data_IF_505021710914
#
_entry.id   IF_505021710914
#
_cell.length_a   1.000
_cell.length_b   1.000
_cell.length_c   1.000
_cell.angle_alpha   90.00
_cell.angle_beta   90.00
_cell.angle_gamma   90.00
#
_symmetry.space_group_name_H-M   'P 1'
#
loop_
_entity.id
_entity.type
_entity.pdbx_description
1 polymer ?
#
# COMPACT_ATOMS: atom_id res chain seq x y z
N UNK A 1 36.81 34.28 35.87
CA UNK A 1 35.88 34.69 34.65
C UNK A 1 35.39 33.06 33.83
N UNK A 2 34.76 31.95 34.51
CA UNK A 2 33.31 31.91 34.66
C UNK A 2 32.74 31.58 32.97
N UNK A 3 32.68 30.47 32.39
CA UNK A 3 31.95 29.95 31.36
C UNK A 3 30.34 30.18 31.58
N UNK A 4 29.42 30.86 30.65
CA UNK A 4 27.87 30.80 30.53
C UNK A 4 27.56 30.28 29.58
N UNK A 5 27.75 28.77 29.34
CA UNK A 5 26.88 27.93 28.48
C UNK A 5 25.31 27.81 28.86
N UNK A 6 24.22 28.32 27.66
CA UNK A 6 22.93 28.47 28.18
C UNK A 6 22.40 26.88 27.72
N UNK A 7 21.91 26.45 29.02
CA UNK A 7 21.70 24.83 28.42
C UNK A 7 19.72 25.06 28.49
N UNK A 8 19.13 24.24 27.36
CA UNK A 8 18.08 24.56 27.15
C UNK A 8 17.67 22.87 27.99
N UNK A 9 16.80 22.86 28.93
CA UNK A 9 16.38 21.77 29.31
C UNK A 9 15.27 21.11 28.26
N UNK A 10 15.41 19.87 28.06
CA UNK A 10 14.46 18.91 27.29
C UNK A 10 14.06 18.18 28.94
N UNK A 11 13.45 17.80 29.57
CA UNK A 11 12.40 17.34 30.53
C UNK A 11 11.97 15.63 29.83
N UNK A 12 13.07 14.62 30.14
CA UNK A 12 12.43 13.29 29.71
C UNK A 12 11.76 12.67 30.63
N UNK A 13 10.00 12.65 30.62
CA UNK A 13 9.36 12.03 31.25
C UNK A 13 8.97 10.57 30.80
N UNK A 14 9.85 9.72 31.44
CA UNK A 14 9.40 8.22 30.18
C UNK A 14 8.15 7.35 31.36
N UNK A 15 8.07 6.25 30.72
CA UNK A 15 7.53 4.44 31.03
C UNK A 15 5.56 5.01 31.16
N UNK A 16 5.23 3.98 29.77
CA UNK A 16 4.88 2.51 30.82
C UNK A 16 4.56 1.60 29.34
N UNK A 17 5.48 0.44 29.37
CA UNK A 17 5.17 -0.19 28.63
C UNK A 17 4.15 -1.36 29.05
N UNK A 18 3.14 -1.89 28.48
CA UNK A 18 2.06 -3.05 29.44
C UNK A 18 2.56 -4.15 28.48
N UNK A 19 3.47 -5.08 28.54
CA UNK A 19 3.72 -6.18 27.90
C UNK A 19 2.31 -7.11 28.50
N UNK A 20 1.36 -7.56 27.73
CA UNK A 20 0.41 -8.70 27.93
C UNK A 20 0.29 -9.48 27.22
N UNK A 21 1.45 -10.55 27.24
CA UNK A 21 1.38 -11.90 26.37
C UNK A 21 0.05 -12.71 26.62
N UNK A 22 -0.71 -12.59 26.22
CA UNK A 22 -2.24 -13.65 25.74
C UNK A 22 -1.17 -14.88 24.71
N UNK A 23 -0.79 -16.22 25.71
CA UNK A 23 -0.79 -17.24 24.50
C UNK A 23 -1.65 -17.92 24.07
N UNK A 24 -2.04 -17.64 22.63
CA UNK A 24 -3.02 -18.46 21.83
C UNK A 24 -1.88 -19.22 21.02
N UNK A 25 -2.63 -20.59 20.68
CA UNK A 25 -1.95 -21.47 19.93
C UNK A 25 -2.00 -20.97 18.83
N UNK A 26 -0.72 -21.19 17.50
CA UNK A 26 -0.87 -20.95 16.45
C UNK A 26 -1.05 -22.24 15.91
N UNK A 27 -2.15 -22.86 15.44
CA UNK A 27 -2.92 -23.04 14.21
C UNK A 27 -1.98 -23.03 13.14
N UNK A 28 -1.08 -23.62 12.53
CA UNK A 28 0.22 -23.61 11.19
C UNK A 28 -0.76 -24.07 10.33
N UNK A 29 -1.77 -23.35 10.02
CA UNK A 29 -2.41 -24.14 8.62
C UNK A 29 -2.11 -23.03 7.59
N UNK A 30 -0.10 -24.16 7.87
CA UNK A 30 0.60 -23.89 6.11
C UNK A 30 -0.12 -24.84 5.40
N UNK A 31 -1.09 -24.93 4.90
CA UNK A 31 -1.25 -25.89 3.74
C UNK A 31 0.03 -26.19 2.72
N UNK A 32 0.68 -26.97 2.55
CA UNK A 32 1.18 -27.70 1.76
C UNK A 32 0.24 -27.51 0.33
N UNK A 33 0.76 -26.41 -0.67
CA UNK A 33 -0.11 -26.32 -2.01
C UNK A 33 1.09 -25.59 -2.83
N UNK A 34 1.23 -26.60 -3.34
CA UNK A 34 2.19 -26.61 -4.43
C UNK A 34 1.93 -25.32 -5.76
N UNK A 35 3.31 -24.95 -5.54
CA UNK A 35 3.94 -23.59 -7.05
C UNK A 35 3.33 -23.84 -8.17
N UNK A 36 2.16 -23.50 -8.60
CA UNK A 36 1.86 -24.10 -9.63
C UNK A 36 2.71 -22.95 -10.65
N UNK A 37 3.54 -23.89 -11.07
CA UNK A 37 4.46 -23.63 -12.20
C UNK A 37 3.70 -23.31 -13.43
N UNK A 38 2.72 -23.53 -14.05
CA UNK A 38 1.72 -23.30 -14.87
C UNK A 38 1.04 -22.29 -15.47
N UNK A 39 0.88 -21.21 -14.48
CA UNK A 39 -0.38 -20.05 -14.49
C UNK A 39 1.17 -19.25 -15.54
N UNK A 40 2.23 -19.04 -15.49
CA UNK A 40 3.74 -18.32 -16.04
C UNK A 40 3.61 -18.29 -17.60
N UNK A 41 2.81 -19.61 -17.90
CA UNK A 41 3.08 -19.82 -19.54
C UNK A 41 1.90 -19.35 -20.25
N UNK A 42 0.78 -19.40 -19.74
CA UNK A 42 -0.49 -18.91 -20.66
C UNK A 42 -0.50 -17.23 -20.02
N UNK A 43 -0.41 -17.07 -19.21
CA UNK A 43 -0.15 -15.25 -19.18
C UNK A 43 0.38 -14.53 -20.21
N UNK A 44 1.71 -15.32 -20.61
CA UNK A 44 3.08 -14.79 -21.02
C UNK A 44 2.52 -14.44 -22.73
N UNK A 45 1.17 -15.38 -23.07
CA UNK A 45 1.79 -15.14 -24.68
C UNK A 45 0.11 -14.21 -24.24
N UNK A 46 -0.64 -13.68 -23.45
CA UNK A 46 -1.54 -12.83 -23.61
C UNK A 46 -1.46 -11.48 -23.49
N UNK A 47 -0.41 -11.14 -22.38
CA UNK A 47 0.37 -10.27 -22.33
C UNK A 47 1.35 -9.13 -23.33
N UNK A 48 1.23 -9.75 -24.27
CA UNK A 48 1.96 -9.23 -25.42
C UNK A 48 1.01 -8.30 -26.22
N UNK A 49 0.06 -8.06 -26.08
CA UNK A 49 -0.97 -7.34 -26.83
C UNK A 49 -1.64 -6.50 -26.37
N UNK A 50 -1.33 -6.82 -24.48
CA UNK A 50 -2.68 -5.65 -24.17
C UNK A 50 -1.27 -5.89 -22.12
N UNK A 51 -0.41 -4.34 -22.38
CA UNK A 51 0.74 -4.17 -21.47
C UNK A 51 -0.35 -3.37 -20.57
N UNK A 52 -1.14 -3.17 -19.53
CA UNK A 52 -1.75 -3.03 -18.49
C UNK A 52 -0.12 -2.61 -17.56
N UNK A 53 0.22 -1.17 -17.47
CA UNK A 53 1.24 -1.26 -16.61
C UNK A 53 0.69 -1.53 -14.91
N UNK A 54 1.27 -1.76 -13.74
CA UNK A 54 0.90 -2.23 -12.77
C UNK A 54 1.17 -0.95 -11.71
N UNK A 55 0.21 -0.78 -10.84
CA UNK A 55 0.33 0.41 -9.91
C UNK A 55 -0.09 0.08 -8.55
N UNK A 56 0.72 0.46 -7.56
CA UNK A 56 0.58 0.54 -6.41
C UNK A 56 -0.12 1.68 -5.86
N UNK A 57 -0.97 1.36 -5.19
CA UNK A 57 -1.90 3.05 -4.51
C UNK A 57 -1.89 2.59 -2.97
N UNK A 58 -1.51 3.19 -2.27
CA UNK A 58 -1.50 3.86 -0.66
C UNK A 58 -2.59 4.53 -0.46
N UNK A 59 -3.21 4.40 0.69
CA UNK A 59 -4.33 5.80 0.96
C UNK A 59 -4.04 5.16 2.57
N UNK A 60 -4.54 6.42 3.19
CA UNK A 60 -4.64 6.71 4.71
C UNK A 60 -5.90 7.61 5.02
N UNK A 61 -6.50 7.49 5.48
CA UNK A 61 -7.29 8.47 6.38
C UNK A 61 -6.81 9.53 6.31
N UNK A 62 -7.66 10.71 5.65
CA UNK A 62 -6.79 11.98 6.43
C UNK A 62 -7.23 12.92 7.18
N UNK A 63 -6.18 13.34 8.56
CA UNK A 63 -6.57 13.95 9.55
C UNK A 63 -8.24 15.68 9.74
N UNK A 64 -7.69 16.17 8.31
CA UNK A 64 -8.97 16.80 7.82
C UNK A 64 -10.40 16.13 7.10
N UNK A 65 -11.22 16.60 8.10
CA UNK A 65 -12.58 16.07 7.84
C UNK A 65 -12.82 14.19 8.98
N UNK A 66 -12.01 14.69 9.63
CA UNK A 66 -12.22 13.23 10.70
C UNK A 66 -13.41 13.96 11.49
N UNK A 67 -14.61 12.95 11.68
CA UNK A 67 -15.54 12.96 12.48
C UNK A 67 -15.38 13.37 13.71
N UNK A 68 -16.40 14.48 14.41
CA UNK A 68 -16.00 15.08 15.69
C UNK A 68 -17.39 14.55 16.74
N UNK A 69 -18.28 14.12 15.85
CA UNK A 69 -19.33 13.31 16.46
C UNK A 69 -19.53 11.44 16.45
N UNK A 70 -20.22 10.28 17.07
CA UNK A 70 -20.73 9.22 16.77
C UNK A 70 -21.51 9.22 15.32
N UNK A 71 -22.68 10.17 15.51
CA UNK A 71 -23.40 10.17 14.08
C UNK A 71 -22.69 10.80 12.88
N UNK A 72 -21.47 11.50 12.65
CA UNK A 72 -20.64 11.98 11.59
C UNK A 72 -20.05 10.90 11.46
N UNK A 73 -19.42 10.08 12.16
CA UNK A 73 -18.85 8.59 11.86
C UNK A 73 -19.66 8.15 11.41
N UNK A 74 -20.65 7.11 11.68
CA UNK A 74 -21.49 6.45 11.44
C UNK A 74 -22.29 7.07 9.57
N UNK A 75 -22.38 8.19 9.52
CA UNK A 75 -22.67 8.79 7.82
C UNK A 75 -21.46 8.98 7.20
N UNK A 76 -20.23 8.74 7.94
CA UNK A 76 -18.96 8.77 7.25
C UNK A 76 -18.67 7.49 6.51
N UNK A 77 -18.88 6.53 7.89
CA UNK A 77 -18.72 5.28 7.04
C UNK A 77 -19.64 4.55 6.22
N UNK A 78 -20.53 4.60 6.57
CA UNK A 78 -22.12 4.41 5.64
C UNK A 78 -21.91 4.49 4.27
N UNK A 79 -21.68 6.44 3.92
CA UNK A 79 -21.73 6.87 2.67
C UNK A 79 -20.54 7.28 1.79
N UNK A 80 -19.41 6.81 2.40
CA UNK A 80 -17.98 7.66 2.02
C UNK A 80 -17.16 5.95 1.90
N UNK A 81 -16.93 5.69 3.51
CA UNK A 81 -16.04 4.79 3.53
C UNK A 81 -16.24 3.10 2.91
N UNK A 82 -17.49 2.37 3.44
CA UNK A 82 -17.79 1.18 3.04
C UNK A 82 -18.19 1.52 1.38
N UNK A 83 -18.48 2.14 0.83
CA UNK A 83 -18.80 1.97 -0.43
C UNK A 83 -17.66 1.80 -1.13
N UNK A 84 -16.72 3.24 -0.71
CA UNK A 84 -15.60 2.97 -1.30
C UNK A 84 -14.61 1.97 -1.46
N UNK A 85 -14.43 1.05 -0.39
CA UNK A 85 -13.96 -0.69 -0.01
C UNK A 85 -14.33 -1.12 -0.90
N UNK A 86 -15.67 -1.27 -0.70
CA UNK A 86 -16.52 -2.54 -1.92
C UNK A 86 -16.35 -2.21 -3.16
N UNK A 87 -16.36 -1.19 -3.84
CA UNK A 87 -16.22 -0.62 -4.98
C UNK A 87 -14.76 -0.95 -5.58
N UNK A 88 -13.92 -0.79 -4.65
CA UNK A 88 -12.31 -1.71 -4.52
C UNK A 88 -12.36 -3.17 -4.40
N UNK A 89 -13.40 -3.77 -3.93
CA UNK A 89 -13.50 -5.17 -3.87
C UNK A 89 -13.98 -6.23 -4.75
N UNK A 90 -14.37 -5.39 -5.48
CA UNK A 90 -15.15 -5.98 -6.77
C UNK A 90 -14.91 -5.29 -8.13
N UNK A 91 -13.82 -4.79 -8.34
CA UNK A 91 -13.34 -3.87 -9.58
C UNK A 91 -11.81 -4.96 -9.84
N UNK A 92 -11.94 -5.86 -10.84
CA UNK A 92 -11.82 -6.61 -11.23
C UNK A 92 -10.28 -6.62 -12.23
N UNK A 93 -9.77 -5.40 -12.17
CA UNK A 93 -8.22 -4.69 -12.52
C UNK A 93 -7.20 -5.05 -11.05
N UNK A 94 -8.37 -5.26 -9.98
CA UNK A 94 -7.32 -4.95 -8.21
C UNK A 94 -6.79 -6.21 -8.29
N UNK A 95 -5.56 -5.80 -8.50
CA UNK A 95 -5.30 -7.89 -8.21
C UNK A 95 -4.88 -8.42 -7.26
N UNK A 96 -4.29 -7.09 -6.12
CA UNK A 96 -4.61 -7.40 -4.64
C UNK A 96 -5.05 -6.08 -3.55
N UNK A 97 -5.34 -6.55 -3.07
CA UNK A 97 -5.03 -5.36 -1.24
C UNK A 97 -6.12 -5.86 -0.37
N UNK A 98 -5.91 -5.02 0.58
CA UNK A 98 -6.66 -4.72 2.00
C UNK A 98 -5.96 -3.64 2.96
N UNK A 99 -6.78 -3.74 3.95
CA UNK A 99 -6.29 -2.74 5.01
C UNK A 99 -5.01 -3.50 6.17
N UNK A 100 -4.24 -2.43 6.54
CA UNK A 100 -3.16 -2.73 7.27
C UNK A 100 -3.91 -3.01 8.73
N UNK A 101 -3.55 -4.27 9.82
CA UNK A 101 -4.45 -4.76 10.61
C UNK A 101 -4.11 -3.56 11.98
N UNK A 102 -5.44 -2.85 12.21
CA UNK A 102 -5.01 -1.89 13.63
C UNK A 102 -4.82 -0.39 13.06
N UNK A 103 -5.03 -0.36 12.01
CA UNK A 103 -4.82 1.06 11.22
C UNK A 103 -6.24 1.39 10.27
N UNK A 104 -5.76 2.68 9.54
CA UNK A 104 -7.21 3.00 8.54
C UNK A 104 -6.20 3.25 7.51
N UNK A 105 -4.82 3.16 7.28
CA UNK A 105 -4.11 2.51 5.92
C UNK A 105 -4.41 1.29 5.16
N UNK A 106 -4.58 1.34 4.09
CA UNK A 106 -4.39 0.29 2.93
C UNK A 106 -3.81 0.58 1.80
N UNK A 107 -3.32 -0.61 1.02
CA UNK A 107 -2.90 -0.62 -0.13
C UNK A 107 -3.45 -1.18 -0.92
N UNK A 108 -3.51 -1.14 -2.15
CA UNK A 108 -4.56 -2.26 -3.14
C UNK A 108 -2.76 -2.14 -4.55
N UNK A 109 -2.48 -2.89 -5.77
CA UNK A 109 -1.97 -3.03 -6.49
C UNK A 109 -3.31 -3.18 -7.76
N UNK A 110 -3.01 -2.63 -8.94
CA UNK A 110 -4.23 -2.08 -9.69
C UNK A 110 -3.63 -2.22 -11.36
N UNK A 111 -4.08 -2.50 -12.14
CA UNK A 111 -4.05 -2.53 -13.56
C UNK A 111 -4.18 -1.59 -14.34
N UNK A 112 -3.80 -1.05 -15.13
CA UNK A 112 -4.05 0.31 -15.91
C UNK A 112 -3.28 0.75 -17.11
N UNK A 113 -3.68 1.33 -17.70
CA UNK A 113 -2.85 1.20 -19.41
C UNK A 113 -2.15 2.86 -18.46
N UNK A 114 -2.56 3.59 -17.68
CA UNK A 114 -1.39 4.99 -17.66
C UNK A 114 -1.99 5.85 -15.73
N UNK A 115 -1.54 6.16 -15.64
CA UNK A 115 -1.88 7.27 -13.77
C UNK A 115 -2.80 7.58 -14.38
N UNK A 116 -3.10 8.50 -15.10
CA UNK A 116 -4.36 8.89 -14.95
C UNK A 116 -5.37 8.21 -15.03
N UNK A 117 -5.36 6.93 -15.25
CA UNK A 117 -6.94 6.19 -15.33
C UNK A 117 -7.17 5.64 -13.68
N UNK A 118 -5.99 5.02 -13.46
CA UNK A 118 -5.43 5.13 -11.72
C UNK A 118 -6.39 6.33 -10.80
N UNK A 119 -5.99 7.43 -11.48
CA UNK A 119 -6.63 8.74 -10.87
C UNK A 119 -7.91 9.34 -11.11
N UNK A 120 -8.53 8.62 -12.33
CA UNK A 120 -9.79 8.88 -12.59
C UNK A 120 -10.64 7.68 -12.08
N UNK A 121 -10.59 6.64 -11.33
CA UNK A 121 -11.05 5.71 -10.80
C UNK A 121 -10.91 6.02 -9.11
N UNK A 122 -9.93 6.57 -8.67
CA UNK A 122 -9.52 7.11 -7.31
C UNK A 122 -10.82 7.93 -7.08
N UNK A 123 -10.39 9.19 -8.34
CA UNK A 123 -11.23 10.30 -7.78
C UNK A 123 -13.09 10.03 -7.61
N UNK A 124 -13.43 8.51 -8.43
CA UNK A 124 -15.10 8.60 -8.53
C UNK A 124 -15.00 7.56 -7.22
N UNK A 125 -14.26 7.76 -6.86
CA UNK A 125 -14.80 6.82 -5.08
C UNK A 125 -15.42 7.89 -3.69
N UNK A 126 -16.04 7.93 -3.64
CA UNK A 126 -16.38 8.31 -2.54
C UNK A 126 -16.33 8.87 -1.68
N UNK A 127 -15.02 8.54 -0.80
CA UNK A 127 -13.88 8.19 0.12
C UNK A 127 -12.66 9.63 -0.65
N UNK A 128 -12.44 9.57 -2.19
CA UNK A 128 -11.62 10.16 -2.46
C UNK A 128 -11.39 11.57 -1.63
N UNK A 129 -12.05 11.75 -1.24
CA UNK A 129 -11.50 13.74 -0.42
C UNK A 129 -11.65 13.42 0.59
N UNK A 130 -11.44 12.37 1.47
CA UNK A 130 -11.88 12.66 3.24
C UNK A 130 -10.06 11.07 3.03
N UNK A 131 -9.76 10.71 2.27
CA UNK A 131 -8.59 9.59 2.19
C UNK A 131 -7.19 10.95 1.40
N UNK A 132 -5.96 10.29 2.22
CA UNK A 132 -5.29 10.58 1.12
C UNK A 132 -4.46 9.54 0.12
N UNK A 133 -4.24 9.52 -0.88
CA UNK A 133 -3.72 8.75 -1.72
C UNK A 133 -2.84 8.93 -2.65
N UNK A 134 -2.32 7.77 -2.75
CA UNK A 134 -0.40 7.54 -3.63
C UNK A 134 -0.75 6.55 -4.25
N UNK A 135 -0.16 7.36 -6.06
CA UNK A 135 -0.19 6.31 -6.80
C UNK A 135 1.22 6.31 -7.34
N UNK A 136 1.51 5.13 -7.31
CA UNK A 136 3.09 4.45 -7.81
C UNK A 136 3.32 3.45 -8.40
N UNK A 137 3.98 3.97 -9.89
CA UNK A 137 4.27 2.51 -10.77
C UNK A 137 5.08 1.73 -10.56
N UNK A 138 4.75 0.57 -10.40
CA UNK A 138 5.44 -0.79 -10.40
C UNK A 138 6.17 -1.49 -11.47
N UNK A 139 7.19 -1.50 -11.46
CA UNK A 139 8.29 -2.10 -12.64
C UNK A 139 8.07 -3.96 -12.42
N UNK A 140 8.20 -4.52 -13.42
CA UNK A 140 8.41 -5.83 -13.40
C UNK A 140 9.70 -5.87 -13.00
N UNK A 141 9.45 -7.47 -12.38
CA UNK A 141 10.98 -7.65 -12.24
C UNK A 141 12.23 -8.18 -13.06
N UNK A 142 11.69 -8.50 -14.12
CA UNK A 142 12.44 -9.00 -15.54
C UNK A 142 12.67 -7.65 -16.08
N UNK A 143 12.23 -6.76 -16.24
CA UNK A 143 12.41 -5.37 -16.97
C UNK A 143 13.98 -4.76 -15.62
N UNK A 144 13.46 -4.83 -14.61
CA UNK A 144 14.66 -4.33 -13.46
C UNK A 144 15.78 -5.37 -13.59
N UNK A 145 15.47 -6.97 -13.95
CA UNK A 145 16.57 -7.47 -13.63
C UNK A 145 17.87 -7.22 -15.40
N UNK A 146 17.27 -6.83 -16.60
CA UNK A 146 17.68 -6.57 -17.27
C UNK A 146 18.56 -5.05 -17.60
N UNK A 147 17.87 -4.20 -17.04
CA UNK A 147 18.75 -3.11 -16.17
C UNK A 147 19.57 -3.25 -15.33
N UNK A 148 19.95 -4.02 -14.31
CA UNK A 148 20.62 -4.34 -13.49
C UNK A 148 21.71 -5.12 -14.35
N UNK A 149 21.67 -6.21 -14.99
CA UNK A 149 22.53 -6.89 -15.89
C UNK A 149 23.66 -5.90 -16.56
N UNK A 150 23.07 -4.57 -17.40
CA UNK A 150 23.29 -3.61 -18.19
C UNK A 150 24.43 -2.50 -17.24
N UNK A 151 23.99 -2.57 -16.50
CA UNK A 151 24.85 -1.84 -15.22
C UNK A 151 26.00 -3.00 -14.57
N UNK A 152 25.85 -3.74 -14.86
CA UNK A 152 26.83 -4.81 -14.10
C UNK A 152 27.95 -5.37 -15.25
N UNK A 153 27.27 -4.88 -16.78
CA UNK A 153 28.40 -5.60 -17.75
C UNK A 153 29.22 -4.08 -17.76
N UNK A 154 28.56 -2.83 -17.83
CA UNK A 154 28.91 -1.54 -17.88
C UNK A 154 30.72 -1.44 -16.56
N UNK A 155 29.94 -2.07 -15.68
CA UNK A 155 31.29 -1.91 -14.71
C UNK A 155 32.25 -3.01 -15.24
N UNK A 156 31.87 -3.99 -15.47
CA UNK A 156 33.16 -5.11 -15.68
C UNK A 156 34.53 -4.52 -16.80
N UNK A 157 33.62 -3.70 -17.89
CA UNK A 157 34.48 -2.90 -19.08
C UNK A 157 35.08 -1.94 -18.45
N UNK A 158 34.77 -1.39 -17.21
CA UNK A 158 35.50 -0.40 -16.73
C UNK A 158 36.84 -0.84 -16.11
N UNK A 159 37.51 -1.91 -16.62
CA UNK A 159 39.29 -2.24 -16.25
C UNK A 159 40.02 -2.33 -16.89
#
# INVERSE_FOLDING_TARGET
MTLLGKSKTVVLTGVLVTVVAVALPLLSAFGEGGARRDVVRRDAERNATAMGMLYLVEFEAAQAGAPTSREQTIEQLDKLVIPSLESLGKDDRVRAGGIAAGTLTGAFVIEAKSKDEVTALIGALPASSVMKWQVTPIETFAHRADIEKKVMQGLREQK
#
